data_IF_425953885988
#
_entry.id   IF_425953885988
#
_cell.length_a   1.000
_cell.length_b   1.000
_cell.length_c   1.000
_cell.angle_alpha   90.00
_cell.angle_beta   90.00
_cell.angle_gamma   90.00
#
_symmetry.space_group_name_H-M   'P 1'
#
loop_
_entity.id
_entity.type
_entity.pdbx_description
1 polymer ?
#
# COMPACT_ATOMS: atom_id res chain seq x y z
N UNK A 1 19.86 11.91 8.95
CA UNK A 1 18.60 12.37 8.22
C UNK A 1 18.12 11.64 8.70
N UNK A 2 16.64 10.83 8.46
CA UNK A 2 15.12 10.47 8.45
C UNK A 2 16.33 8.33 7.83
N UNK A 3 15.92 7.74 9.41
CA UNK A 3 15.85 6.16 9.15
C UNK A 3 15.40 5.08 8.53
N UNK A 4 14.58 5.78 7.95
CA UNK A 4 13.29 4.94 6.92
C UNK A 4 12.65 6.06 6.34
N UNK A 5 12.12 5.46 5.03
CA UNK A 5 11.01 6.56 4.28
C UNK A 5 10.09 5.32 3.79
N UNK A 6 8.82 5.53 3.49
CA UNK A 6 7.86 4.94 2.97
C UNK A 6 7.52 5.73 1.46
N UNK A 7 7.06 4.54 0.59
CA UNK A 7 6.01 5.03 -0.69
C UNK A 7 5.35 5.68 -0.35
N UNK A 8 4.48 6.69 -1.15
CA UNK A 8 3.44 7.09 -1.46
C UNK A 8 2.31 6.04 -1.21
N UNK A 9 1.50 5.61 -0.71
CA UNK A 9 0.25 4.96 -0.65
C UNK A 9 -0.61 4.28 -2.07
N UNK A 10 -0.04 3.05 -2.36
CA UNK A 10 -0.99 2.27 -3.40
C UNK A 10 -1.87 1.46 -3.09
N UNK A 11 -2.62 1.34 -4.03
CA UNK A 11 -4.41 0.67 -3.88
C UNK A 11 -3.64 -1.31 -3.67
N UNK A 12 -4.57 -1.76 -3.07
CA UNK A 12 -4.67 -3.52 -3.38
C UNK A 12 -5.69 -3.70 -4.89
N UNK A 13 -6.17 -3.11 -5.16
CA UNK A 13 -6.85 -3.15 -6.71
C UNK A 13 -5.92 -3.55 -7.69
N UNK A 14 -6.03 -4.48 -8.60
CA UNK A 14 -5.17 -4.53 -9.59
C UNK A 14 -5.83 -3.30 -10.70
N UNK A 15 -6.87 -3.56 -11.10
CA UNK A 15 -7.55 -2.66 -12.04
C UNK A 15 -7.15 -1.29 -11.77
N UNK A 16 -6.40 -0.43 -10.50
CA UNK A 16 -6.36 0.44 -10.47
C UNK A 16 -4.71 0.78 -10.38
N UNK A 17 -3.63 0.13 -11.17
CA UNK A 17 -2.49 -0.27 -10.97
C UNK A 17 -1.63 0.64 -12.19
N UNK A 18 -3.05 0.08 -13.61
CA UNK A 18 -2.18 1.31 -14.70
C UNK A 18 -2.58 2.29 -14.60
N UNK A 19 -2.93 3.30 -13.77
CA UNK A 19 -3.55 4.47 -13.71
C UNK A 19 -1.66 4.84 -13.65
N UNK A 20 -1.68 6.32 -14.84
CA UNK A 20 -0.22 7.13 -14.67
C UNK A 20 0.14 7.81 -12.81
N UNK A 21 -0.71 7.94 -12.05
CA UNK A 21 -0.53 8.33 -10.94
C UNK A 21 -0.03 6.57 -9.92
N UNK A 22 -0.62 5.82 -10.51
CA UNK A 22 -0.76 4.69 -10.01
C UNK A 22 0.97 3.87 -10.40
N UNK A 23 1.50 4.14 -11.63
CA UNK A 23 2.62 3.88 -11.83
C UNK A 23 3.79 4.96 -11.42
N UNK A 24 3.18 6.08 -11.54
CA UNK A 24 4.70 7.06 -10.91
C UNK A 24 4.62 6.34 -9.46
N UNK A 25 3.91 6.10 -8.66
CA UNK A 25 3.97 5.51 -6.87
C UNK A 25 4.71 4.24 -7.20
N UNK A 26 4.07 3.34 -7.87
CA UNK A 26 5.39 2.53 -7.91
C UNK A 26 6.66 2.38 -8.26
N UNK A 27 7.31 4.06 -9.45
CA UNK A 27 8.25 3.83 -9.65
C UNK A 27 9.29 4.09 -8.44
N UNK A 28 10.19 2.92 -8.46
CA UNK A 28 11.38 2.66 -6.50
C UNK A 28 12.56 2.78 -7.83
N UNK A 29 12.76 3.36 -8.87
CA UNK A 29 14.15 3.20 -9.58
C UNK A 29 15.03 4.50 -8.73
N UNK A 30 16.42 3.64 -8.44
CA UNK A 30 16.98 4.64 -7.95
C UNK A 30 17.02 5.05 -6.46
N UNK A 31 15.55 4.70 -5.97
CA UNK A 31 15.69 4.88 -4.30
C UNK A 31 16.60 3.89 -3.64
N UNK A 32 17.21 4.36 -2.46
CA UNK A 32 17.63 3.60 -1.61
C UNK A 32 17.52 2.58 -1.08
N UNK A 33 18.15 1.64 -0.82
CA UNK A 33 17.85 0.22 0.19
C UNK A 33 17.32 0.56 1.76
N UNK A 34 16.77 0.04 2.62
CA UNK A 34 15.29 -0.46 1.92
C UNK A 34 14.39 0.39 1.33
N UNK A 35 13.88 -0.29 0.20
CA UNK A 35 12.26 0.14 -0.67
C UNK A 35 11.16 -0.35 0.77
N UNK A 36 10.22 0.91 1.10
CA UNK A 36 9.39 0.13 1.42
C UNK A 36 8.00 0.60 0.62
N UNK A 37 7.52 -0.17 0.85
CA UNK A 37 5.86 0.42 -0.11
C UNK A 37 4.69 0.28 1.17
N UNK A 38 3.46 0.94 0.70
CA UNK A 38 3.07 1.44 1.53
C UNK A 38 1.55 0.40 0.84
N UNK A 39 0.70 -0.66 0.79
CA UNK A 39 -0.64 -0.50 0.71
C UNK A 39 -1.40 -0.18 1.63
N UNK A 40 -2.61 -0.18 0.42
CA UNK A 40 -4.21 -0.06 1.24
C UNK A 40 -5.22 -0.80 0.36
N UNK A 41 -6.08 -1.63 1.60
CA UNK A 41 -7.00 -2.52 0.65
C UNK A 41 -8.39 -2.86 2.09
N UNK A 42 -9.39 -3.80 2.27
CA UNK A 42 -9.71 -4.37 2.90
C UNK A 42 -10.29 -5.99 2.59
N UNK A 43 -9.59 -6.54 1.10
CA UNK A 43 -9.97 -8.13 0.74
C UNK A 43 -8.47 -8.37 0.81
N UNK A 44 -8.68 -9.63 2.21
CA UNK A 44 -7.31 -10.31 2.61
C UNK A 44 -6.68 -10.78 1.60
N UNK A 45 -6.74 -11.33 0.12
CA UNK A 45 -6.49 -11.67 -0.75
C UNK A 45 -5.80 -10.59 -1.79
N UNK A 46 -6.67 -9.64 -1.93
CA UNK A 46 -6.11 -8.51 -3.02
C UNK A 46 -5.15 -7.43 -2.20
N UNK A 47 -4.86 -8.05 -0.72
CA UNK A 47 -3.31 -7.14 -0.17
C UNK A 47 -2.60 -8.27 -0.17
N UNK A 48 -2.63 -9.46 -0.15
CA UNK A 48 -1.49 -10.73 -0.39
C UNK A 48 -1.04 -10.49 -1.84
N UNK A 49 -1.78 -10.19 -2.38
CA UNK A 49 -1.75 -10.14 -4.42
C UNK A 49 -1.01 -8.59 -4.74
N UNK A 50 -1.26 -7.55 -3.93
CA UNK A 50 -0.74 -6.49 -3.98
C UNK A 50 0.51 -6.80 -3.18
N UNK A 51 0.81 -7.41 -2.20
CA UNK A 51 1.73 -7.55 -1.54
C UNK A 51 3.38 -8.14 -2.22
N UNK A 52 2.57 -9.36 -2.85
CA UNK A 52 3.81 -10.04 -3.80
C UNK A 52 3.72 -9.16 -4.88
N UNK A 53 3.14 -8.22 -5.63
CA UNK A 53 3.54 -8.06 -6.65
C UNK A 53 4.75 -6.55 -6.34
N UNK A 54 4.37 -5.86 -5.40
CA UNK A 54 5.29 -4.62 -4.79
C UNK A 54 6.54 -5.89 -4.91
N UNK A 55 6.44 -6.88 -4.09
CA UNK A 55 7.62 -7.52 -3.88
C UNK A 55 8.50 -8.05 -5.15
N UNK A 56 7.59 -8.64 -5.86
CA UNK A 56 8.36 -8.93 -7.64
C UNK A 56 8.81 -7.29 -8.33
N UNK A 57 8.77 -6.33 -7.51
CA UNK A 57 9.16 -4.60 -8.15
C UNK A 57 10.29 -4.36 -7.45
N UNK A 58 10.60 -5.02 -6.56
CA UNK A 58 11.58 -4.26 -5.68
C UNK A 58 11.54 -4.11 -4.18
N UNK A 59 10.29 -3.91 -4.52
CA UNK A 59 9.54 -3.85 -2.55
C UNK A 59 10.24 -4.73 -1.48
N UNK A 60 11.06 -4.15 -0.14
CA UNK A 60 11.96 -5.34 0.74
C UNK A 60 11.20 -5.24 1.98
N UNK A 61 10.31 -3.94 1.77
CA UNK A 61 9.40 -3.65 2.92
C UNK A 61 7.82 -3.22 2.17
N UNK A 62 6.88 -4.29 2.86
CA UNK A 62 5.35 -4.16 2.99
C UNK A 62 4.89 -3.47 4.35
N UNK A 63 4.23 -2.32 3.83
CA UNK A 63 3.27 -1.60 4.98
C UNK A 63 1.98 -1.56 4.81
N UNK A 64 1.05 -1.79 5.46
CA UNK A 64 -0.20 -1.86 5.26
C UNK A 64 -0.90 -0.71 5.60
N UNK A 65 -1.53 -0.10 5.48
CA UNK A 65 -2.32 1.12 5.47
C UNK A 65 -3.57 1.00 6.43
N UNK A 66 -3.40 1.34 7.44
CA UNK A 66 -4.41 1.12 8.94
C UNK A 66 -4.86 2.17 8.84
N UNK A 67 -4.57 3.38 9.18
CA UNK A 67 -4.66 4.30 9.78
C UNK A 67 -4.76 5.99 8.65
N UNK A 68 -5.04 5.74 7.36
CA UNK A 68 -6.03 6.89 6.71
C UNK A 68 -7.31 7.39 7.02
N UNK A 69 -7.83 8.65 7.73
CA UNK A 69 -9.08 9.12 7.86
C UNK A 69 -9.50 9.37 6.86
N UNK A 70 -8.97 9.28 5.40
CA UNK A 70 -9.52 9.91 4.19
C UNK A 70 -11.06 9.17 4.04
N UNK A 71 -11.96 10.32 3.55
CA UNK A 71 -13.25 9.58 3.21
C UNK A 71 -13.09 8.98 2.01
N UNK A 72 -12.50 8.76 1.46
CA UNK A 72 -12.56 8.24 0.02
C UNK A 72 -12.08 6.73 0.17
N UNK A 73 -11.01 6.61 1.35
CA UNK A 73 -10.79 5.58 1.64
C UNK A 73 -11.26 4.70 3.00
N UNK A 74 -11.33 5.29 3.38
CA UNK A 74 -12.45 4.73 4.26
C UNK A 74 -14.12 3.89 3.76
N UNK A 75 -14.38 4.89 2.93
CA UNK A 75 -15.97 4.57 2.35
C UNK A 75 -15.58 2.92 1.51
N UNK A 76 -14.24 2.34 1.19
CA UNK A 76 -14.33 1.06 0.47
C UNK A 76 -13.38 0.54 1.83
N UNK A 77 -13.74 0.53 2.82
CA UNK A 77 -13.43 -0.36 4.21
C UNK A 77 -11.61 -0.52 4.25
N UNK A 78 -10.97 1.08 4.02
CA UNK A 78 -9.65 0.53 3.59
C UNK A 78 -8.88 1.67 5.17
N UNK A 79 -7.81 1.75 4.79
CA UNK A 79 -7.10 2.85 6.15
C UNK A 79 -7.70 2.35 7.68
N UNK A 80 -7.98 4.03 7.84
CA UNK A 80 -8.55 3.77 9.60
C UNK A 80 -9.74 2.96 10.01
N UNK A 81 -10.34 2.69 8.79
CA UNK A 81 -11.60 1.95 8.85
C UNK A 81 -11.54 0.42 9.79
N UNK A 82 -10.53 0.09 8.76
CA UNK A 82 -10.09 -1.39 9.38
C UNK A 82 -9.79 -1.31 10.81
N UNK A 83 -9.76 -0.59 11.92
CA UNK A 83 -9.04 -0.63 13.14
C UNK A 83 -10.53 -0.34 13.37
N UNK A 84 -12.14 -0.75 13.07
CA UNK A 84 -13.67 -1.02 13.74
C UNK A 84 -13.62 -2.19 14.04
N UNK A 85 -12.75 -3.41 13.71
CA UNK A 85 -12.58 -4.57 14.20
C UNK A 85 -11.52 -5.21 13.99
N UNK A 86 -10.75 -4.71 14.85
CA UNK A 86 -9.39 -4.94 14.87
C UNK A 86 -8.95 -7.00 15.39
N UNK A 87 -9.84 -7.88 15.75
CA UNK A 87 -10.24 -8.87 15.15
C UNK A 87 -9.82 -9.80 14.21
N UNK A 88 -10.10 -8.82 13.46
CA UNK A 88 -10.09 -9.28 11.33
C UNK A 88 -8.53 -8.80 10.90
N UNK A 89 -7.93 -7.92 11.98
CA UNK A 89 -6.77 -7.62 11.43
C UNK A 89 -5.67 -8.19 11.67
#
# INVERSE_FOLDING_TARGET
>A
GAGLAVSEMTHSDPRLWGSAKSLHRMDHAGEPEPVSVQIAGSDPRALAEAARHNVDHGAQIIDINMGCPARKVCNVWAGSALLQDEPLV
#
